data_IF_557019371645
#
_entry.id   IF_557019371645
#
_cell.length_a   1.000
_cell.length_b   1.000
_cell.length_c   1.000
_cell.angle_alpha   90.00
_cell.angle_beta   90.00
_cell.angle_gamma   90.00
#
_symmetry.space_group_name_H-M   'P 1'
#
loop_
_entity.id
_entity.type
_entity.pdbx_description
1 polymer ?
#
# COMPACT_ATOMS: atom_id res chain seq x y z
N UNK A 1 -6.55 4.51 -4.87
CA UNK A 1 -6.89 2.82 -4.80
C UNK A 1 -6.65 3.13 -6.34
N UNK A 2 -7.03 3.46 -7.83
CA UNK A 2 -6.30 3.30 -9.43
C UNK A 2 -5.21 3.12 -9.52
N UNK A 3 -4.51 4.18 -9.47
CA UNK A 3 -3.58 4.57 -9.77
C UNK A 3 -2.11 3.12 -9.15
N UNK A 4 -2.57 3.21 -7.39
CA UNK A 4 -1.57 2.03 -7.04
C UNK A 4 -1.94 0.78 -7.70
N UNK A 5 -3.37 -0.02 -7.69
CA UNK A 5 -3.49 -1.20 -8.41
C UNK A 5 -2.89 -1.10 -9.75
N UNK A 6 -3.43 -0.28 -10.68
CA UNK A 6 -2.93 -0.64 -11.80
C UNK A 6 -1.64 -0.64 -11.83
N UNK A 7 -0.53 0.56 -11.27
CA UNK A 7 0.39 0.26 -11.57
C UNK A 7 1.51 -0.70 -10.91
N UNK A 8 0.65 -1.00 -9.62
CA UNK A 8 1.09 -2.83 -9.35
C UNK A 8 0.83 -4.08 -10.24
N UNK A 9 -0.11 -4.04 -10.73
CA UNK A 9 -0.75 -4.84 -11.73
C UNK A 9 0.69 -4.89 -12.78
N UNK A 10 0.44 -3.84 -13.81
CA UNK A 10 1.80 -3.79 -14.30
C UNK A 10 2.30 -4.28 -14.36
N UNK A 11 3.48 -4.00 -13.12
CA UNK A 11 4.89 -4.47 -12.22
C UNK A 11 4.45 -5.93 -12.70
N UNK A 12 3.60 -6.46 -11.70
CA UNK A 12 3.12 -7.53 -11.34
C UNK A 12 3.17 -8.90 -12.17
N UNK A 13 2.36 -8.51 -13.56
CA UNK A 13 2.38 -8.94 -14.30
C UNK A 13 3.20 -8.67 -15.10
N UNK A 14 4.52 -8.36 -15.50
CA UNK A 14 5.69 -8.68 -16.20
C UNK A 14 6.89 -9.13 -15.27
N UNK A 15 6.62 -8.99 -13.64
CA UNK A 15 7.47 -10.23 -12.92
C UNK A 15 6.59 -11.84 -13.70
N UNK A 16 5.61 -12.09 -13.98
CA UNK A 16 4.70 -13.19 -14.16
C UNK A 16 5.43 -13.46 -15.16
N UNK A 17 5.36 -12.77 -16.07
CA UNK A 17 5.93 -12.95 -17.83
C UNK A 17 7.82 -13.46 -17.89
N UNK A 18 8.11 -13.02 -16.85
CA UNK A 18 9.83 -13.05 -16.99
C UNK A 18 10.15 -14.39 -15.83
N UNK A 19 8.94 -14.74 -15.01
CA UNK A 19 9.11 -15.62 -14.29
C UNK A 19 8.85 -16.83 -15.16
N UNK A 20 8.09 -17.13 -16.78
CA UNK A 20 8.29 -18.32 -17.16
C UNK A 20 9.41 -18.40 -18.06
N UNK A 21 10.05 -17.40 -18.14
CA UNK A 21 11.66 -17.57 -18.54
C UNK A 21 11.11 -17.22 -20.09
N UNK A 22 11.54 -17.77 -21.52
CA UNK A 22 11.40 -17.43 -22.84
C UNK A 22 10.62 -17.81 -22.76
N UNK A 23 9.41 -18.82 -22.48
CA UNK A 23 8.44 -19.45 -22.55
C UNK A 23 7.31 -18.07 -22.44
N UNK A 24 7.28 -16.95 -21.83
CA UNK A 24 6.90 -16.05 -21.10
C UNK A 24 6.62 -14.89 -22.17
N UNK A 25 7.90 -14.96 -23.34
CA UNK A 25 7.91 -14.00 -24.26
C UNK A 25 7.03 -14.13 -25.54
N UNK A 26 6.57 -15.65 -25.37
CA UNK A 26 5.50 -15.79 -26.23
C UNK A 26 4.56 -15.49 -26.34
N UNK A 27 3.74 -15.44 -27.61
CA UNK A 27 2.19 -14.82 -27.79
C UNK A 27 1.42 -16.10 -26.41
N UNK A 28 1.97 -17.17 -26.80
CA UNK A 28 1.20 -18.57 -26.48
C UNK A 28 0.98 -18.54 -24.73
N UNK A 29 1.83 -17.67 -24.37
CA UNK A 29 1.68 -17.40 -22.72
C UNK A 29 0.19 -16.87 -21.97
N UNK A 30 0.09 -15.71 -22.84
CA UNK A 30 -1.15 -14.75 -22.75
C UNK A 30 -1.01 -13.72 -22.07
N UNK A 31 0.01 -13.70 -21.26
CA UNK A 31 0.79 -12.66 -20.54
C UNK A 31 0.55 -11.20 -21.16
N UNK A 32 1.41 -11.31 -22.52
CA UNK A 32 2.03 -10.47 -23.30
C UNK A 32 0.31 -9.40 -23.44
N UNK A 33 -0.48 -9.57 -24.11
CA UNK A 33 -1.76 -9.20 -24.15
C UNK A 33 -2.40 -8.53 -22.67
N UNK A 34 -2.23 -9.35 -21.90
CA UNK A 34 -2.37 -8.60 -20.41
C UNK A 34 -1.34 -7.34 -20.19
N UNK A 35 -0.18 -7.48 -19.96
CA UNK A 35 0.72 -6.79 -19.84
C UNK A 35 0.76 -5.09 -20.68
N UNK A 36 0.31 -5.34 -21.63
CA UNK A 36 -0.13 -4.21 -22.71
C UNK A 36 -1.54 -3.01 -22.29
N UNK A 37 -2.95 -4.05 -21.76
CA UNK A 37 -3.97 -3.77 -21.51
C UNK A 37 -3.81 -2.96 -20.09
N UNK A 38 -2.89 -3.64 -18.76
CA UNK A 38 -2.21 -3.02 -17.32
C UNK A 38 -1.62 -1.82 -17.62
N UNK A 39 -0.68 -1.59 -18.55
CA UNK A 39 -0.11 -0.48 -18.94
C UNK A 39 -0.87 0.71 -19.15
N UNK A 40 -1.97 0.45 -20.37
CA UNK A 40 -2.61 1.42 -20.54
C UNK A 40 -3.54 2.06 -18.90
N UNK A 41 -3.99 1.13 -18.48
CA UNK A 41 -4.68 1.39 -17.51
C UNK A 41 -3.76 2.21 -16.26
N UNK A 42 -2.31 2.58 -16.33
CA UNK A 42 -1.48 3.53 -16.09
C UNK A 42 -1.72 4.86 -16.23
N UNK A 43 -2.25 5.01 -17.33
CA UNK A 43 -2.36 6.55 -18.40
C UNK A 43 -3.91 7.11 -18.20
N UNK A 44 -4.73 6.19 -18.52
CA UNK A 44 -6.29 6.43 -18.95
C UNK A 44 -7.10 6.77 -17.51
N UNK A 45 -8.19 7.24 -17.63
CA UNK A 45 -8.52 7.93 -16.46
C UNK A 45 -7.99 8.15 -15.54
N UNK A 46 -6.97 8.82 -16.26
CA UNK A 46 -6.36 10.19 -14.94
C UNK A 46 -4.59 8.96 -14.73
N UNK A 47 -3.76 9.93 -15.17
CA UNK A 47 -2.27 10.09 -15.03
C UNK A 47 -2.02 9.13 -13.30
N UNK A 48 -1.20 8.40 -13.10
CA UNK A 48 -0.77 7.45 -12.04
C UNK A 48 -0.40 8.71 -11.05
N UNK A 49 0.59 9.73 -11.51
CA UNK A 49 1.13 10.70 -11.17
C UNK A 49 0.58 11.58 -10.04
N UNK A 50 -0.24 11.95 -10.85
CA UNK A 50 -1.56 12.97 -10.90
C UNK A 50 -2.33 12.83 -9.82
N UNK A 51 -3.09 11.47 -10.20
CA UNK A 51 -3.80 11.08 -9.09
C UNK A 51 -3.53 10.64 -7.53
N UNK A 52 -1.95 10.67 -7.71
CA UNK A 52 -1.20 9.82 -6.34
C UNK A 52 -1.22 11.66 -5.56
N UNK A 53 -0.93 12.90 -6.25
CA UNK A 53 -1.16 14.04 -5.94
C UNK A 53 -2.39 14.78 -5.25
N UNK A 54 -3.11 14.42 -6.58
CA UNK A 54 -4.95 14.46 -5.95
C UNK A 54 -5.48 13.38 -4.33
N UNK A 55 -4.77 12.81 -4.54
CA UNK A 55 -4.64 12.32 -3.35
C UNK A 55 -4.23 12.69 -2.23
N UNK A 56 -2.89 13.17 -2.50
CA UNK A 56 -2.22 13.77 -1.09
C UNK A 56 -2.41 14.85 -0.36
N UNK A 57 -3.06 15.92 -1.91
CA UNK A 57 -3.77 17.42 -1.34
C UNK A 57 -5.07 17.15 -0.91
N UNK A 58 -5.42 16.02 -0.90
CA UNK A 58 -6.90 15.54 0.06
C UNK A 58 -6.62 15.64 1.71
N UNK A 59 -5.41 14.74 2.09
CA UNK A 59 -4.89 14.09 2.73
C UNK A 59 -5.01 15.08 3.85
N UNK A 60 -3.81 16.37 3.08
CA UNK A 60 -3.22 17.50 3.74
C UNK A 60 -4.21 18.11 4.32
N UNK A 61 -5.08 18.52 3.35
CA UNK A 61 -6.13 19.22 3.44
C UNK A 61 -7.29 18.66 4.62
N UNK A 62 -6.70 18.10 4.76
CA UNK A 62 -7.70 16.93 5.93
C UNK A 62 -7.49 17.58 7.12
N UNK A 63 -6.40 17.18 6.82
CA UNK A 63 -5.24 17.66 8.80
C UNK A 63 -5.31 19.09 9.20
N UNK A 64 -5.09 19.88 7.66
CA UNK A 64 -4.93 20.98 7.77
C UNK A 64 -6.46 21.80 8.87
N UNK A 65 -7.73 21.27 8.57
CA UNK A 65 -8.75 21.40 8.94
C UNK A 65 -9.08 21.22 10.30
N UNK A 66 -8.32 19.88 10.95
CA UNK A 66 -8.16 18.79 12.04
C UNK A 66 -7.72 20.19 12.99
N UNK A 67 -6.57 20.91 12.71
CA UNK A 67 -5.57 21.95 13.05
C UNK A 67 -5.99 23.15 13.38
N UNK A 68 -7.23 23.60 12.12
CA UNK A 68 -7.97 24.92 12.53
C UNK A 68 -9.14 24.57 12.99
N UNK A 69 -10.00 23.71 13.86
CA UNK A 69 -10.47 23.26 14.70
C UNK A 69 -11.61 23.17 14.63
N UNK A 70 -11.68 22.59 12.90
CA UNK A 70 -12.99 22.72 12.19
C UNK A 70 -13.73 21.64 12.25
N UNK A 71 -14.81 22.03 14.07
CA UNK A 71 -15.82 20.86 14.33
C UNK A 71 -17.14 20.25 12.75
N UNK A 72 -17.02 20.41 11.89
CA UNK A 72 -18.06 20.50 10.68
C UNK A 72 -17.74 19.28 10.00
N UNK A 73 -15.66 19.30 10.10
CA UNK A 73 -15.73 18.00 8.75
C UNK A 73 -16.09 16.96 9.38
N UNK A 74 -16.47 16.17 8.13
CA UNK A 74 -16.92 14.90 8.20
C UNK A 74 -15.68 13.72 8.19
N UNK A 75 -15.21 13.34 9.32
CA UNK A 75 -14.27 12.04 8.95
C UNK A 75 -14.38 11.12 8.47
N UNK A 76 -14.27 10.78 7.13
CA UNK A 76 -14.78 9.63 6.27
C UNK A 76 -13.86 8.16 7.42
N UNK A 77 -14.08 7.54 7.45
CA UNK A 77 -13.90 6.16 8.55
C UNK A 77 -12.29 6.22 7.81
N UNK A 78 -12.01 5.94 6.24
CA UNK A 78 -10.70 5.58 5.69
C UNK A 78 -9.68 6.55 6.07
N UNK A 79 -10.25 7.75 6.47
CA UNK A 79 -8.97 8.85 7.09
C UNK A 79 -9.22 8.91 9.02
N UNK A 80 -10.24 8.34 9.36
CA UNK A 80 -9.99 8.70 10.72
C UNK A 80 -8.86 8.30 11.77
N UNK A 81 -8.36 7.55 11.03
CA UNK A 81 -6.74 6.43 11.86
C UNK A 81 -5.94 8.00 12.26
N UNK A 82 -5.58 8.89 11.14
CA UNK A 82 -4.59 10.07 10.30
C UNK A 82 -5.07 11.11 11.66
N UNK A 83 -6.12 10.73 12.63
CA UNK A 83 -6.71 11.79 13.99
C UNK A 83 -6.50 11.36 14.71
N UNK A 84 -6.57 9.98 15.26
CA UNK A 84 -6.89 9.08 15.99
C UNK A 84 -6.00 7.90 16.09
N UNK A 85 -4.86 7.80 16.14
CA UNK A 85 -4.05 6.66 15.34
C UNK A 85 -3.13 6.33 16.97
N UNK A 86 -3.66 5.13 17.01
CA UNK A 86 -2.69 4.60 18.72
C UNK A 86 -1.62 4.74 18.20
N UNK A 87 -0.77 4.42 19.85
CA UNK A 87 0.89 4.25 19.26
C UNK A 87 1.02 3.08 18.46
N UNK A 88 2.17 2.92 17.91
CA UNK A 88 2.75 1.52 17.21
C UNK A 88 3.09 1.00 18.21
N UNK A 89 3.01 -0.18 18.26
CA UNK A 89 3.50 -1.27 19.01
C UNK A 89 5.39 -1.00 19.24
N UNK A 90 5.98 -1.96 20.29
CA UNK A 90 7.48 -1.74 20.53
C UNK A 90 7.82 -3.09 19.83
N UNK A 91 6.53 -4.35 19.71
CA UNK A 91 6.80 -5.49 18.97
C UNK A 91 6.18 -5.39 18.34
N UNK A 92 6.16 -6.64 17.23
CA UNK A 92 4.80 -6.79 16.42
C UNK A 92 4.39 -7.96 16.94
N UNK A 93 3.19 -8.68 17.36
CA UNK A 93 2.68 -9.97 17.92
C UNK A 93 1.37 -10.31 17.12
N UNK A 94 0.53 -9.76 16.55
CA UNK A 94 -0.64 -10.12 15.62
C UNK A 94 -0.82 -8.80 14.57
N UNK A 95 -1.84 -9.30 13.89
CA UNK A 95 -2.37 -8.59 12.88
C UNK A 95 -2.75 -6.82 13.38
N UNK A 96 -3.72 -6.53 14.22
CA UNK A 96 -3.70 -5.71 14.62
C UNK A 96 -2.37 -4.70 15.08
N UNK A 97 -1.60 -4.93 15.36
CA UNK A 97 -0.13 -4.66 15.51
C UNK A 97 0.50 -3.99 14.16
N UNK A 98 0.66 -4.94 12.78
CA UNK A 98 0.75 -4.21 11.62
C UNK A 98 -0.16 -3.28 11.48
N UNK A 99 -1.37 -3.45 11.51
CA UNK A 99 -2.07 -2.44 10.90
C UNK A 99 -2.08 -1.12 11.74
N UNK A 100 -1.54 -0.54 12.92
CA UNK A 100 -1.01 0.13 13.61
C UNK A 100 0.44 0.95 13.20
N UNK A 101 1.02 0.13 13.19
CA UNK A 101 2.45 0.41 12.51
C UNK A 101 2.08 1.03 11.13
N UNK A 102 1.07 0.52 10.28
CA UNK A 102 1.11 1.42 8.85
C UNK A 102 0.28 2.93 9.15
N UNK A 103 -0.46 2.40 10.07
CA UNK A 103 -1.25 3.63 10.46
C UNK A 103 -0.50 4.63 11.10
N UNK A 104 -0.07 4.77 11.77
CA UNK A 104 1.01 5.68 12.51
C UNK A 104 2.09 6.26 11.37
N UNK A 105 3.18 5.07 10.61
CA UNK A 105 3.71 5.24 9.34
C UNK A 105 3.23 6.19 8.01
N UNK A 106 1.60 6.33 7.63
CA UNK A 106 1.06 7.13 7.09
C UNK A 106 0.78 8.32 7.70
N UNK A 107 -0.34 8.61 8.82
CA UNK A 107 -0.64 9.90 9.90
C UNK A 107 1.40 10.48 10.20
N UNK A 108 2.16 10.03 10.23
CA UNK A 108 3.31 10.67 10.70
C UNK A 108 3.70 11.52 9.40
N UNK A 109 3.70 10.42 7.76
CA UNK A 109 4.03 11.24 6.93
C UNK A 109 3.25 12.26 6.60
N UNK A 110 1.92 12.10 6.08
CA UNK A 110 1.00 13.02 6.21
C UNK A 110 0.92 14.15 7.16
N UNK A 111 1.41 13.90 8.21
CA UNK A 111 1.91 15.62 9.27
C UNK A 111 2.73 16.17 8.87
N UNK A 112 4.27 14.76 8.52
CA UNK A 112 5.21 15.97 8.14
C UNK A 112 5.57 16.94 6.90
N UNK A 113 5.09 16.11 5.61
CA UNK A 113 4.21 16.86 4.13
C UNK A 113 3.29 18.37 5.17
N UNK A 114 2.49 18.26 5.57
CA UNK A 114 1.41 19.21 5.81
C UNK A 114 2.40 20.48 6.63
N UNK A 115 3.24 19.98 7.75
CA UNK A 115 4.14 20.98 7.98
C UNK A 115 5.02 21.71 7.46
N UNK A 116 5.87 21.10 6.59
CA UNK A 116 6.21 21.41 5.66
C UNK A 116 5.60 22.11 4.90
N UNK A 117 4.86 21.68 4.15
CA UNK A 117 4.14 23.10 2.85
C UNK A 117 3.36 24.39 4.14
N UNK A 118 3.03 24.22 4.83
CA UNK A 118 2.91 25.32 5.85
C UNK A 118 4.00 26.62 6.15
N UNK A 119 4.99 25.81 6.68
CA UNK A 119 6.06 27.01 6.49
C UNK A 119 6.57 27.40 5.51
N UNK A 120 6.44 26.30 4.35
CA UNK A 120 6.90 26.98 3.06
C UNK A 120 5.80 28.00 2.51
N UNK A 121 5.11 28.39 3.12
CA UNK A 121 4.15 29.42 2.59
C UNK A 121 4.38 30.70 3.19
N UNK A 122 5.22 30.75 3.95
CA UNK A 122 6.01 32.06 4.46
C UNK A 122 6.47 32.61 3.49
N UNK A 123 7.18 32.25 2.47
CA UNK A 123 8.01 32.50 1.45
C UNK A 123 7.52 33.18 0.14
N UNK A 124 7.99 33.76 -0.58
CA UNK A 124 7.29 34.64 -2.01
C UNK A 124 6.67 33.49 -2.71
N UNK A 125 6.97 32.43 -2.74
CA UNK A 125 6.46 31.21 -3.73
C UNK A 125 5.06 31.31 -3.83
N UNK A 126 4.22 30.82 -4.80
CA UNK A 126 2.86 30.54 -4.99
C UNK A 126 2.69 29.15 -4.27
N UNK A 127 1.37 28.78 -4.05
CA UNK A 127 0.91 27.91 -3.71
C UNK A 127 1.29 26.26 -4.57
N UNK A 128 1.08 26.82 -5.98
CA UNK A 128 1.28 25.85 -6.94
C UNK A 128 2.95 25.35 -7.21
N UNK A 129 4.17 26.71 -7.09
CA UNK A 129 5.40 25.94 -6.77
C UNK A 129 5.48 25.48 -5.67
N UNK A 130 5.15 25.40 -4.28
CA UNK A 130 5.39 24.68 -3.47
C UNK A 130 5.04 23.44 -3.22
N UNK A 131 3.50 22.85 -4.16
CA UNK A 131 3.54 21.80 -4.39
C UNK A 131 4.27 20.84 -5.37
N UNK A 132 4.97 21.98 -6.15
CA UNK A 132 5.30 21.23 -7.36
C UNK A 132 7.23 20.73 -6.87
N UNK A 133 7.35 21.60 -6.14
CA UNK A 133 8.12 21.18 -5.11
C UNK A 133 8.75 19.85 -4.46
N UNK A 134 7.26 19.94 -3.98
CA UNK A 134 7.38 18.61 -3.16
C UNK A 134 6.38 17.50 -3.89
N UNK A 135 5.97 17.47 -5.17
CA UNK A 135 5.53 16.45 -6.18
C UNK A 135 6.10 14.96 -5.51
N UNK A 136 6.86 14.77 -5.98
CA UNK A 136 7.76 13.18 -5.02
C UNK A 136 7.85 12.96 -3.90
N UNK A 137 7.44 13.69 -2.55
CA UNK A 137 6.86 13.10 -1.08
C UNK A 137 5.70 13.65 -1.22
N UNK A 138 4.68 13.94 -2.27
CA UNK A 138 2.99 14.13 -2.22
C UNK A 138 2.85 12.71 -2.79
N UNK A 139 3.42 12.01 -3.85
CA UNK A 139 3.24 10.91 -4.27
C UNK A 139 3.31 9.72 -3.13
N UNK A 140 4.78 9.77 -2.72
CA UNK A 140 5.11 9.01 -0.99
C UNK A 140 3.85 8.49 -0.28
N UNK A 141 3.23 9.97 0.24
CA UNK A 141 2.64 10.07 1.28
C UNK A 141 1.65 9.38 0.48
N UNK A 142 0.95 9.48 -0.78
CA UNK A 142 -0.30 8.86 -1.09
C UNK A 142 -0.29 7.82 -0.75
N UNK A 143 0.64 7.02 -1.50
CA UNK A 143 1.33 5.83 -1.66
C UNK A 143 1.13 4.97 0.18
N UNK A 144 1.72 5.77 1.01
CA UNK A 144 1.60 5.05 2.39
C UNK A 144 -0.12 5.10 2.86
N UNK A 145 -0.62 6.07 2.29
CA UNK A 145 -1.87 6.04 3.16
C UNK A 145 -2.65 4.82 1.99
N UNK A 146 -2.49 4.54 0.26
CA UNK A 146 -3.25 3.62 -0.01
C UNK A 146 -2.31 2.13 0.32
N UNK A 147 -1.51 1.59 0.94
CA UNK A 147 -0.53 0.97 1.24
C UNK A 147 -1.64 0.34 2.75
N UNK A 148 -1.66 1.22 4.02
CA UNK A 148 -2.82 1.74 5.03
C UNK A 148 -3.67 1.17 4.98
N UNK A 149 -4.55 1.53 3.73
CA UNK A 149 -5.97 0.93 3.15
C UNK A 149 -6.15 -0.52 2.62
N UNK A 150 -4.83 -0.77 1.86
CA UNK A 150 -5.13 -1.91 1.47
C UNK A 150 -5.03 -3.38 2.13
N UNK A 151 -3.67 -2.85 3.50
CA UNK A 151 -3.34 -3.97 4.68
C UNK A 151 -4.96 -3.95 5.22
N UNK A 152 -5.98 -2.76 5.49
CA UNK A 152 -6.76 -2.30 6.30
C UNK A 152 -7.69 -3.72 5.91
N UNK A 153 -7.70 -3.18 4.36
CA UNK A 153 -8.73 -4.25 3.62
C UNK A 153 -8.76 -5.44 3.79
N UNK A 154 -7.38 -6.15 3.71
CA UNK A 154 -6.96 -7.97 3.70
C UNK A 154 -7.42 -8.03 5.50
N UNK A 155 -6.90 -6.80 6.42
CA UNK A 155 -7.23 -7.35 7.98
C UNK A 155 -8.77 -7.81 7.54
N UNK A 156 -9.65 -6.68 7.44
CA UNK A 156 -11.22 -6.75 7.29
C UNK A 156 -11.54 -8.41 6.43
N UNK A 157 -10.81 -8.69 5.73
CA UNK A 157 -10.97 -10.10 4.40
C UNK A 157 -10.43 -10.87 5.63
N UNK A 158 -9.15 -11.10 6.35
CA UNK A 158 -9.28 -12.09 7.50
C UNK A 158 -10.25 -12.64 8.49
N UNK A 159 -10.82 -11.16 9.12
CA UNK A 159 -11.85 -11.25 9.99
C UNK A 159 -13.27 -11.69 9.53
N UNK A 160 -13.27 -11.29 8.05
CA UNK A 160 -14.74 -11.98 7.83
C UNK A 160 -14.62 -13.68 7.33
N UNK A 161 -13.55 -14.28 7.20
CA UNK A 161 -13.04 -15.49 7.18
C UNK A 161 -13.02 -16.05 8.33
N UNK A 162 -13.07 -15.55 9.28
CA UNK A 162 -12.79 -16.92 10.59
C UNK A 162 -13.94 -17.43 10.93
N UNK A 163 -14.93 -17.32 10.08
CA UNK A 163 -16.00 -18.36 10.12
C UNK A 163 -15.68 -19.97 9.18
N UNK A 164 -14.96 -19.49 8.68
CA UNK A 164 -14.24 -20.91 7.72
C UNK A 164 -12.36 -21.07 8.23
N UNK A 165 -11.99 -21.69 8.94
CA UNK A 165 -10.88 -22.07 9.50
C UNK A 165 -9.63 -22.20 8.35
N UNK A 166 -10.21 -23.31 7.47
CA UNK A 166 -8.82 -22.86 6.60
C UNK A 166 -8.62 -21.52 5.33
N UNK A 167 -9.82 -21.28 5.29
CA UNK A 167 -9.63 -20.19 4.33
C UNK A 167 -9.28 -18.80 5.15
N UNK A 168 -9.57 -18.90 6.61
CA UNK A 168 -9.03 -17.70 7.59
C UNK A 168 -7.63 -17.89 7.48
N UNK A 169 -7.11 -19.20 7.62
CA UNK A 169 -5.63 -19.36 7.82
C UNK A 169 -4.60 -18.36 6.20
N UNK A 170 -5.12 -18.58 5.35
CA UNK A 170 -4.88 -18.22 3.58
C UNK A 170 -4.64 -17.23 3.52
N UNK A 171 -5.40 -16.59 4.37
CA UNK A 171 -6.04 -14.84 4.43
C UNK A 171 -5.02 -14.41 5.26
N UNK A 172 -4.59 -14.37 6.06
CA UNK A 172 -3.69 -14.42 7.16
C UNK A 172 -2.44 -14.59 6.56
N UNK A 173 -2.13 -15.47 6.12
CA UNK A 173 -0.76 -15.93 5.01
C UNK A 173 -0.41 -14.58 3.96
N UNK A 174 -1.35 -14.40 3.27
CA UNK A 174 -1.53 -13.10 2.11
C UNK A 174 -1.51 -12.06 2.88
N UNK A 175 -2.65 -11.34 4.28
CA UNK A 175 -2.13 -10.36 5.14
C UNK A 175 -0.48 -10.06 5.37
N UNK A 176 -0.14 -11.52 6.05
CA UNK A 176 1.39 -11.46 6.39
C UNK A 176 2.75 -11.28 5.07
N UNK A 177 2.62 -11.73 4.29
CA UNK A 177 2.79 -11.66 3.00
C UNK A 177 2.87 -10.32 2.48
N UNK A 178 1.64 -9.78 2.22
CA UNK A 178 1.69 -8.29 1.77
C UNK A 178 2.05 -7.18 2.47
N UNK A 179 1.75 -7.44 4.06
CA UNK A 179 2.70 -6.57 5.28
C UNK A 179 3.69 -6.35 5.23
N UNK A 180 4.84 -7.57 5.24
CA UNK A 180 6.16 -7.29 5.63
C UNK A 180 6.75 -7.42 4.08
N UNK A 181 6.43 -7.94 3.05
CA UNK A 181 6.67 -7.58 1.54
C UNK A 181 6.53 -5.89 1.68
N UNK A 182 5.52 -4.85 1.82
CA UNK A 182 5.25 -3.68 1.66
C UNK A 182 6.70 -2.93 2.58
N UNK A 183 6.90 -3.56 4.09
CA UNK A 183 7.17 -2.90 4.98
C UNK A 183 8.61 -3.34 4.53
N UNK A 184 9.29 -4.09 4.08
CA UNK A 184 10.67 -4.09 3.23
C UNK A 184 11.09 -3.33 2.42
N UNK A 185 10.06 -3.44 1.41
CA UNK A 185 10.52 -2.45 0.66
C UNK A 185 10.22 -1.23 0.94
N UNK A 186 9.31 -0.59 2.25
CA UNK A 186 9.56 1.07 2.75
C UNK A 186 10.42 0.80 3.95
N UNK A 187 11.22 -0.11 4.29
CA UNK A 187 12.00 -0.07 5.31
C UNK A 187 12.25 1.60 5.99
N UNK A 188 13.41 2.26 4.91
CA UNK A 188 13.02 3.45 5.30
C UNK A 188 12.15 4.24 6.13
N UNK A 189 11.01 4.46 5.80
CA UNK A 189 10.15 4.95 6.48
C UNK A 189 10.23 4.51 7.73
N UNK A 190 9.95 3.07 7.89
CA UNK A 190 9.89 2.96 9.54
C UNK A 190 10.96 2.99 10.35
N UNK A 191 11.83 3.14 9.41
CA UNK A 191 13.24 2.83 10.54
C UNK A 191 13.30 4.61 10.73
N UNK A 192 13.51 5.39 9.70
CA UNK A 192 13.48 6.99 10.16
C UNK A 192 12.62 7.67 11.08
N UNK A 193 11.11 6.87 10.95
CA UNK A 193 10.07 7.28 11.56
C UNK A 193 10.22 6.33 13.69
N UNK A 194 11.48 5.89 13.82
CA UNK A 194 11.46 5.03 14.59
C UNK A 194 10.16 4.02 15.11
N UNK A 195 9.53 3.61 13.95
CA UNK A 195 8.71 2.76 14.42
C UNK A 195 8.96 0.96 14.63
N UNK A 196 10.30 1.21 13.94
CA UNK A 196 11.03 -0.31 13.85
C UNK A 196 12.50 0.20 14.07
N UNK A 197 13.11 -0.90 14.64
CA UNK A 197 14.04 -0.82 14.26
C UNK A 197 15.44 -1.36 13.00
N UNK A 198 16.02 -1.36 12.63
CA UNK A 198 16.79 -1.72 11.63
C UNK A 198 16.98 -3.72 11.96
N UNK A 199 17.01 -4.06 13.41
CA UNK A 199 17.29 -5.47 13.18
C UNK A 199 16.02 -5.82 13.01
N UNK A 200 14.72 -5.43 14.07
CA UNK A 200 13.35 -5.94 13.87
C UNK A 200 12.76 -5.54 12.20
N UNK A 201 13.02 -5.06 11.22
CA UNK A 201 13.00 -4.98 10.09
C UNK A 201 13.88 -6.18 9.08
N UNK A 202 15.08 -6.61 9.67
CA UNK A 202 16.16 -7.19 9.19
C UNK A 202 15.37 -9.24 9.63
N UNK A 203 14.92 -9.43 10.58
CA UNK A 203 14.55 -10.51 11.33
C UNK A 203 12.71 -10.75 10.90
N UNK A 204 12.39 -9.38 10.30
CA UNK A 204 10.95 -10.17 9.15
C UNK A 204 11.45 -10.05 8.02
N UNK A 205 12.41 -9.97 7.42
CA UNK A 205 13.03 -10.27 5.93
C UNK A 205 13.55 -11.15 6.06
N UNK A 206 13.99 -11.59 6.64
CA UNK A 206 15.10 -12.74 7.14
C UNK A 206 14.19 -14.26 6.97
N UNK A 207 13.50 -14.22 8.27
CA UNK A 207 13.18 -15.66 8.99
C UNK A 207 11.34 -15.42 8.51
N UNK A 208 10.79 -14.55 8.48
CA UNK A 208 9.10 -14.11 8.90
C UNK A 208 8.61 -14.20 7.31
N UNK A 209 9.08 -13.52 6.35
CA UNK A 209 8.61 -13.53 4.95
C UNK A 209 8.82 -15.07 4.06
N UNK A 210 10.13 -15.64 4.02
CA UNK A 210 10.45 -16.81 3.53
C UNK A 210 9.84 -17.76 4.70
N UNK A 211 9.14 -17.61 5.83
CA UNK A 211 8.34 -19.02 6.57
C UNK A 211 6.59 -18.65 5.50
N UNK A 212 6.21 -17.51 5.65
CA UNK A 212 5.21 -17.22 5.08
C UNK A 212 5.20 -17.56 3.72
N UNK A 213 6.15 -17.42 2.79
CA UNK A 213 5.75 -17.92 1.35
C UNK A 213 5.67 -19.35 1.41
N UNK A 214 7.11 -20.28 2.40
CA UNK A 214 6.82 -22.19 2.28
C UNK A 214 5.33 -22.41 2.63
N UNK A 215 4.96 -21.69 3.91
CA UNK A 215 3.25 -21.92 4.21
C UNK A 215 2.48 -21.81 3.24
N UNK A 216 2.35 -20.55 2.42
CA UNK A 216 1.20 -20.31 1.28
C UNK A 216 1.69 -21.65 0.39
N UNK A 217 2.74 -21.35 -0.11
CA UNK A 217 3.11 -22.49 -1.64
C UNK A 217 2.49 -23.49 -1.67
N UNK A 218 2.07 -24.39 -1.03
CA UNK A 218 1.21 -25.66 -0.99
C UNK A 218 -0.18 -24.60 -1.61
N UNK A 219 -0.74 -23.86 -1.35
CA UNK A 219 -1.82 -23.36 -1.57
C UNK A 219 -1.88 -22.43 -3.03
N UNK A 220 -0.95 -22.02 -3.85
CA UNK A 220 -0.78 -20.42 -4.48
C UNK A 220 -1.60 -21.35 -5.87
N UNK A 221 -1.39 -22.75 -6.26
CA UNK A 221 -2.58 -23.25 -7.26
C UNK A 221 -3.66 -23.18 -7.12
N UNK A 222 -4.30 -23.45 -6.10
CA UNK A 222 -5.55 -23.12 -5.59
C UNK A 222 -5.76 -22.01 -5.52
N UNK A 223 -5.34 -20.90 -4.72
CA UNK A 223 -5.66 -19.43 -4.60
C UNK A 223 -5.85 -18.99 -6.13
N UNK A 224 -4.79 -19.43 -7.53
CA UNK A 224 -5.39 -19.39 -8.69
C UNK A 224 -6.72 -19.49 -9.10
N UNK A 225 -6.44 -20.93 -8.97
CA UNK A 225 -7.57 -21.58 -9.43
C UNK A 225 -8.90 -20.80 -8.90
N UNK A 226 -8.64 -20.40 -7.41
CA UNK A 226 -10.05 -19.56 -7.01
C UNK A 226 -10.37 -19.03 -7.58
N UNK A 227 -9.83 -18.07 -8.53
CA UNK A 227 -10.03 -16.62 -9.88
C UNK A 227 -11.37 -17.39 -10.85
N UNK A 228 -11.08 -18.48 -10.94
CA UNK A 228 -12.38 -19.32 -11.70
C UNK A 228 -12.26 -19.04 -13.08
N UNK A 229 -10.84 -18.76 -13.81
CA UNK A 229 -10.79 -18.26 -15.39
C UNK A 229 -10.91 -19.42 -16.21
N UNK A 230 -11.88 -19.42 -17.16
CA UNK A 230 -11.61 -20.47 -17.94
C UNK A 230 -10.62 -20.11 -19.32
N UNK A 231 -10.19 -21.10 -19.96
CA UNK A 231 -8.81 -21.45 -20.61
C UNK A 231 -9.38 -20.72 -21.68
N UNK A 232 -10.25 -19.99 -22.42
CA UNK A 232 -10.69 -19.01 -23.52
C UNK A 232 -10.25 -17.66 -22.75
N UNK A 233 -10.68 -17.57 -21.70
CA UNK A 233 -10.14 -16.19 -21.14
C UNK A 233 -8.65 -15.69 -20.87
N UNK A 234 -7.83 -16.83 -21.06
CA UNK A 234 -6.66 -17.10 -20.55
C UNK A 234 -5.72 -16.62 -21.91
#
# INVERSE_FOLDING_TARGET
LKAYSSGIAERFSQICRVACGGHGYLIASGIKPVNNMLDAGCTYEGDNAVLFQQTARFLIKAIQKDDDGDDEMNIGSSIAYLFSAKPAPATIVDLDDYCRLFECRSQMLVKSISNRLMESSSSSSTPHDIFLKNSIELVHVAKSYIETFVLRALYDGVRKALQHNSLALVFEQLFHVFAIHTLRNQAADFIRLKLLTAEQVYQLETYSLPDMYNRLRPNLVTLVDGFDFHDNEL
#
